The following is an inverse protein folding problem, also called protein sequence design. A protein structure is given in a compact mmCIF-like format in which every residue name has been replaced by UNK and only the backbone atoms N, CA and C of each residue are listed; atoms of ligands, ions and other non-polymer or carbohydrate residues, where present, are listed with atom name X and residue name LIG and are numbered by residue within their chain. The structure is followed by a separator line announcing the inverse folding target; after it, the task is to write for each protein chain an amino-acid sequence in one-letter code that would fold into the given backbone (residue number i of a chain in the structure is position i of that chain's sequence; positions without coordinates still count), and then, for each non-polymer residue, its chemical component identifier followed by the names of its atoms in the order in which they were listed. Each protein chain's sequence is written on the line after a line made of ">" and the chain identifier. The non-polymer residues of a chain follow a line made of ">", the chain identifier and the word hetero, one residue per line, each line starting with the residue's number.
data_IF_233726692840
#
_entry.id   IF_233726692840
#
_cell.length_a   1.000
_cell.length_b   1.000
_cell.length_c   1.000
_cell.angle_alpha   90.00
_cell.angle_beta   90.00
_cell.angle_gamma   90.00
#
_symmetry.space_group_name_H-M   'P 1'
#
loop_
_entity.id
_entity.type
_entity.pdbx_description
1 polymer ?
#
# COMPACT_ATOMS: atom_id res chain seq x y z
N UNK A 1 -21.72 0.88 0.49
CA UNK A 1 -21.91 0.05 -0.06
C UNK A 1 -21.63 0.26 -1.78
N UNK A 2 -20.69 -0.50 -2.29
CA UNK A 2 -19.90 -0.42 -3.70
C UNK A 2 -21.37 -0.77 -4.69
N UNK A 3 -21.97 -0.18 -5.25
CA UNK A 3 -22.56 -0.26 -6.51
C UNK A 3 -21.87 -0.99 -7.30
N UNK A 4 -22.10 -2.34 -7.50
CA UNK A 4 -21.60 -2.79 -8.86
C UNK A 4 -22.87 -2.76 -10.40
N UNK A 5 -21.68 -2.32 -11.16
CA UNK A 5 -21.99 -2.23 -12.10
C UNK A 5 -22.03 -3.39 -13.26
N UNK A 6 -23.13 -3.67 -14.08
CA UNK A 6 -23.15 -5.14 -15.29
C UNK A 6 -23.12 -4.18 -16.53
N UNK A 7 -22.18 -4.40 -16.87
CA UNK A 7 -22.03 -3.49 -18.72
C UNK A 7 -22.62 -4.26 -19.47
N UNK A 8 -22.44 -6.38 -19.12
CA UNK A 8 -23.13 -6.74 -20.23
C UNK A 8 -23.01 -8.03 -19.51
N UNK A 9 -24.05 -8.55 -18.90
CA UNK A 9 -24.08 -9.51 -18.25
C UNK A 9 -24.32 -11.28 -19.25
N UNK A 10 -24.01 -11.40 -20.33
CA UNK A 10 -23.65 -12.43 -20.88
C UNK A 10 -22.53 -12.26 -21.73
N UNK A 11 -21.44 -11.53 -21.27
CA UNK A 11 -19.86 -11.11 -21.55
C UNK A 11 -19.25 -12.45 -20.53
N UNK A 12 -19.22 -13.50 -21.29
CA UNK A 12 -17.97 -14.26 -21.04
C UNK A 12 -16.42 -14.41 -21.18
N UNK A 13 -15.38 -14.59 -20.43
CA UNK A 13 -14.10 -14.54 -20.46
C UNK A 13 -13.48 -15.35 -21.57
N UNK A 14 -12.65 -14.52 -22.35
CA UNK A 14 -11.79 -15.52 -23.81
C UNK A 14 -10.39 -15.73 -22.50
N UNK A 15 -9.75 -17.06 -22.51
CA UNK A 15 -9.06 -17.58 -22.04
C UNK A 15 -7.61 -18.06 -22.41
N UNK A 16 -7.76 -17.41 -24.03
CA UNK A 16 -6.64 -16.69 -24.69
C UNK A 16 -6.26 -15.79 -24.64
N UNK A 17 -6.83 -14.71 -23.60
CA UNK A 17 -6.85 -12.95 -23.06
C UNK A 17 -6.20 -13.15 -21.91
N UNK A 18 -5.01 -12.59 -21.70
CA UNK A 18 -4.48 -12.76 -20.22
C UNK A 18 -4.08 -13.71 -19.43
N UNK A 19 -4.01 -13.63 -18.19
CA UNK A 19 -3.49 -14.90 -17.23
C UNK A 19 -4.31 -14.70 -15.81
N UNK A 20 -4.89 -15.64 -15.65
CA UNK A 20 -5.16 -15.45 -13.88
C UNK A 20 -4.73 -15.40 -12.71
N UNK A 21 -4.73 -14.56 -12.10
CA UNK A 21 -3.59 -13.82 -10.79
C UNK A 21 -2.77 -14.87 -9.92
N UNK A 22 -3.37 -15.86 -10.33
CA UNK A 22 -2.85 -17.33 -9.32
C UNK A 22 -2.21 -18.16 -10.48
N UNK A 23 -1.99 -17.91 -11.36
CA UNK A 23 -1.44 -18.24 -12.54
C UNK A 23 -0.06 -17.69 -12.98
N UNK A 24 -0.27 -16.13 -12.34
CA UNK A 24 0.76 -16.12 -12.71
C UNK A 24 2.67 -16.21 -12.45
N UNK A 25 3.40 -16.40 -12.91
CA UNK A 25 4.89 -16.83 -12.63
C UNK A 25 5.29 -15.90 -12.01
N UNK A 26 6.34 -15.36 -10.97
CA UNK A 26 7.07 -14.77 -9.99
C UNK A 26 7.66 -13.22 -10.95
N UNK A 27 7.94 -13.84 -11.76
CA UNK A 27 8.52 -12.71 -12.79
C UNK A 27 7.08 -11.96 -13.58
N UNK A 28 6.15 -12.61 -13.74
CA UNK A 28 5.11 -12.03 -14.29
C UNK A 28 4.54 -11.10 -13.08
N UNK A 29 4.29 -11.34 -11.65
CA UNK A 29 4.19 -11.00 -10.82
C UNK A 29 4.79 -9.39 -10.45
N UNK A 30 6.33 -9.71 -10.65
CA UNK A 30 7.21 -8.72 -10.69
C UNK A 30 7.03 -7.67 -11.94
N UNK A 31 7.10 -8.23 -12.88
CA UNK A 31 6.88 -6.87 -13.86
C UNK A 31 5.73 -6.34 -13.72
N UNK A 32 4.43 -6.74 -13.32
CA UNK A 32 3.49 -5.48 -12.81
C UNK A 32 3.06 -5.91 -12.02
N UNK A 33 3.09 -5.68 -10.79
CA UNK A 33 2.55 -6.20 -9.45
C UNK A 33 2.26 -5.60 -7.76
N UNK A 34 1.62 -5.80 -7.04
CA UNK A 34 1.77 -5.12 -5.54
C UNK A 34 2.39 -5.80 -4.95
N UNK A 35 2.94 -5.77 -3.38
CA UNK A 35 4.28 -5.87 -2.83
C UNK A 35 3.49 -5.11 -1.34
N UNK A 36 2.81 -6.16 0.07
CA UNK A 36 2.72 -5.33 1.09
C UNK A 36 4.11 -6.11 1.58
N UNK A 37 4.72 -5.02 2.18
CA UNK A 37 6.05 -4.95 2.87
C UNK A 37 5.73 -4.46 4.53
N UNK A 38 5.71 -5.07 5.65
CA UNK A 38 5.82 -4.94 7.09
C UNK A 38 7.19 -3.54 7.30
N UNK A 39 6.68 -2.21 6.99
CA UNK A 39 7.78 -1.48 7.25
C UNK A 39 8.31 -1.10 8.87
N UNK A 40 9.54 -1.82 8.68
CA UNK A 40 10.23 -1.43 10.07
C UNK A 40 10.71 -0.09 10.71
N UNK A 41 10.91 0.55 11.74
CA UNK A 41 11.14 1.36 11.92
C UNK A 41 12.59 2.03 11.77
N UNK A 42 13.20 3.54 11.50
CA UNK A 42 14.49 3.29 11.04
C UNK A 42 14.24 4.38 9.44
N UNK A 43 13.95 3.32 8.52
CA UNK A 43 14.48 4.10 7.40
C UNK A 43 12.89 4.54 7.06
N UNK A 44 13.59 5.76 5.69
CA UNK A 44 12.51 6.33 5.20
C UNK A 44 11.50 5.22 4.21
N UNK A 45 10.26 5.37 3.75
CA UNK A 45 9.14 4.80 3.15
C UNK A 45 10.19 4.69 1.56
N UNK A 46 10.91 5.90 0.99
CA UNK A 46 11.34 5.82 0.19
C UNK A 46 13.04 5.05 0.02
N UNK A 47 13.29 5.19 1.01
CA UNK A 47 14.69 4.25 1.13
C UNK A 47 13.96 2.63 1.44
N UNK A 48 13.37 2.30 1.79
CA UNK A 48 12.89 0.92 1.68
C UNK A 48 12.31 0.66 0.16
N UNK A 49 11.83 1.57 -0.44
CA UNK A 49 10.89 1.46 -1.52
C UNK A 49 12.35 0.72 -2.56
N UNK A 50 13.31 1.74 -2.54
CA UNK A 50 14.79 1.50 -3.22
C UNK A 50 15.49 0.40 -3.01
N UNK A 51 15.85 0.01 -1.54
CA UNK A 51 16.03 -1.22 -1.39
C UNK A 51 15.48 -2.18 -1.78
N UNK A 52 13.69 -2.85 -1.90
CA UNK A 52 13.40 -3.50 -2.56
C UNK A 52 13.34 -3.79 -3.88
N UNK A 53 13.83 -2.37 -4.63
CA UNK A 53 13.78 -2.77 -6.51
C UNK A 53 15.23 -2.73 -6.58
N UNK A 54 16.13 -2.44 -5.97
CA UNK A 54 17.58 -2.64 -6.31
C UNK A 54 17.85 -4.81 -5.62
N UNK A 55 17.33 -5.09 -4.85
CA UNK A 55 17.46 -6.55 -4.33
C UNK A 55 16.19 -7.44 -5.31
N UNK A 56 15.50 -6.81 -6.03
CA UNK A 56 14.39 -7.64 -7.00
C UNK A 56 15.21 -7.39 -8.58
N UNK A 57 15.91 -6.28 -8.50
CA UNK A 57 16.85 -6.07 -9.86
C UNK A 57 15.85 -5.62 -10.76
N UNK A 58 14.62 -4.19 -9.77
CA UNK A 58 13.24 -4.26 -11.06
C UNK A 58 13.77 -2.79 -11.18
N UNK A 59 13.06 -2.56 -12.43
CA UNK A 59 13.64 -1.32 -13.22
C UNK A 59 13.06 0.13 -12.49
N UNK A 60 11.63 -0.44 -12.04
CA UNK A 60 10.66 0.64 -11.42
C UNK A 60 10.02 0.27 -10.60
N UNK A 61 9.80 0.83 -8.70
CA UNK A 61 9.43 0.43 -7.99
C UNK A 61 8.84 1.88 -7.27
N UNK A 62 7.63 2.03 -6.97
CA UNK A 62 6.94 2.71 -6.74
C UNK A 62 6.29 2.60 -5.02
N UNK A 63 5.46 3.16 -3.86
CA UNK A 63 5.22 3.00 -3.08
C UNK A 63 3.96 3.98 -2.90
N UNK A 64 2.55 3.02 -2.22
CA UNK A 64 0.87 4.04 -2.27
C UNK A 64 1.25 4.19 -0.60
N UNK A 65 2.23 5.33 -0.17
CA UNK A 65 2.05 5.97 1.06
C UNK A 65 3.64 6.33 1.37
N UNK A 66 3.38 7.16 2.32
CA UNK A 66 4.48 7.56 3.36
C UNK A 66 4.39 7.18 4.68
N UNK A 67 4.99 6.40 5.08
CA UNK A 67 5.29 6.38 6.99
C UNK A 67 6.42 6.41 7.29
N UNK A 68 6.39 8.28 8.58
CA UNK A 68 7.50 8.51 8.91
C UNK A 68 8.34 7.23 9.26
N UNK A 69 10.16 7.90 9.48
CA UNK A 69 11.22 7.30 9.75
C UNK A 69 10.28 6.11 11.19
N UNK A 70 10.62 6.74 12.45
CA UNK A 70 10.03 5.87 13.11
C UNK A 70 8.83 5.12 12.83
N UNK A 71 7.49 5.21 12.68
CA UNK A 71 6.57 4.87 12.28
C UNK A 71 6.71 3.42 11.30
N UNK A 72 6.04 2.48 11.88
CA UNK A 72 5.94 0.89 11.69
C UNK A 72 4.67 0.61 11.19
N UNK A 73 4.89 -0.35 10.23
CA UNK A 73 2.98 -1.09 9.29
C UNK A 73 3.38 -0.96 7.80
N UNK A 74 2.51 -1.36 7.05
CA UNK A 74 2.10 -2.01 6.08
C UNK A 74 2.42 -0.64 4.78
N UNK A 75 3.67 -0.72 4.07
CA UNK A 75 3.80 -0.09 3.29
C UNK A 75 3.73 -0.45 1.49
N UNK A 76 2.47 -0.52 1.15
CA UNK A 76 2.33 -0.94 -0.03
C UNK A 76 3.23 -0.46 -1.10
N UNK A 77 3.83 -1.43 -1.91
CA UNK A 77 4.79 -0.99 -3.29
C UNK A 77 4.28 -1.68 -4.56
N UNK A 78 4.52 -1.22 -5.55
CA UNK A 78 4.40 -1.33 -6.85
C UNK A 78 4.86 -1.11 -7.76
N UNK A 79 5.12 -2.46 -9.00
CA UNK A 79 5.67 -2.53 -9.83
C UNK A 79 5.72 -2.16 -10.88
N UNK A 80 6.42 -1.18 -12.44
CA UNK A 80 5.51 -1.47 -13.58
C UNK A 80 4.46 -1.01 -13.77
N UNK A 81 3.65 -1.37 -14.74
CA UNK A 81 2.12 -1.06 -14.94
C UNK A 81 1.14 -0.62 -13.65
N UNK A 82 1.57 -1.41 -12.55
CA UNK A 82 0.47 -1.17 -11.08
C UNK A 82 0.62 0.07 -10.50
N UNK A 83 2.07 1.00 -10.55
CA UNK A 83 2.50 1.90 -10.53
C UNK A 83 1.18 3.00 -11.04
N UNK A 84 0.78 2.91 -12.31
CA UNK A 84 -0.69 4.00 -12.21
C UNK A 84 -2.08 3.79 -11.28
N UNK A 85 -1.57 2.78 -10.19
CA UNK A 85 -2.94 2.84 -9.00
C UNK A 85 -2.69 3.65 -8.01
N UNK A 86 -0.95 4.33 -8.09
CA UNK A 86 -0.55 4.84 -6.92
C UNK A 86 -1.78 5.83 -6.33
N UNK A 87 -2.25 6.73 -7.26
CA UNK A 87 -3.40 7.56 -6.81
C UNK A 87 -4.35 7.08 -6.23
N UNK A 88 -5.16 5.72 -6.65
CA UNK A 88 -6.23 5.16 -5.85
C UNK A 88 -5.21 4.73 -4.48
N UNK A 89 -4.28 4.11 -4.54
CA UNK A 89 -3.87 3.43 -3.15
C UNK A 89 -3.59 4.78 -2.17
N UNK A 90 -3.35 5.98 -2.66
CA UNK A 90 -3.18 6.89 -1.96
C UNK A 90 -4.41 7.48 -0.97
N UNK A 91 -5.44 7.32 -1.86
CA UNK A 91 -6.90 7.89 -1.11
C UNK A 91 -7.34 7.44 -0.50
N UNK A 92 -6.87 5.97 -0.43
CA UNK A 92 -7.03 4.73 0.46
C UNK A 92 -7.12 5.29 2.18
N UNK A 93 -8.34 4.94 2.59
CA UNK A 93 -8.39 5.39 4.27
C UNK A 93 -7.20 4.64 4.94
N UNK A 94 -6.12 5.32 5.27
CA UNK A 94 -5.11 4.65 7.08
C UNK A 94 -5.88 4.28 8.24
N UNK A 95 -5.65 3.59 8.75
CA UNK A 95 -5.79 3.65 10.61
C UNK A 95 -4.21 3.57 10.57
N UNK A 96 -3.79 4.92 11.88
CA UNK A 96 -3.07 4.34 13.11
C UNK A 96 -2.81 4.25 14.23
N UNK A 97 -2.33 3.32 14.93
CA UNK A 97 -2.42 3.29 15.96
C UNK A 97 -1.23 3.68 16.87
N UNK A 98 -1.41 4.65 17.94
CA UNK A 98 -0.37 5.95 18.36
C UNK A 98 -0.43 5.91 19.40
N UNK A 99 0.68 5.64 20.51
CA UNK A 99 0.93 6.01 22.03
C UNK A 99 1.47 7.14 22.19
N UNK A 100 0.76 7.93 22.97
CA UNK A 100 1.31 9.49 23.37
C UNK A 100 1.83 9.24 24.79
N UNK A 101 2.92 10.06 25.22
CA UNK A 101 3.68 10.07 26.30
C UNK A 101 3.53 11.31 26.40
N UNK A 102 3.00 11.92 27.61
CA UNK A 102 2.96 13.18 28.33
C UNK A 102 3.67 13.30 29.30
N UNK A 103 4.39 14.82 29.34
CA UNK A 103 5.13 14.79 30.54
C UNK A 103 5.00 15.17 32.38
N UNK A 104 3.44 15.64 31.73
CA UNK A 104 2.52 15.61 33.03
C UNK A 104 1.60 15.21 32.71
N UNK A 105 0.93 14.82 34.03
CA UNK A 105 -0.79 14.26 34.26
C UNK A 105 -1.65 15.13 33.71
N UNK A 106 -2.39 14.70 32.38
CA UNK A 106 -3.44 15.16 31.84
C UNK A 106 -4.69 14.95 31.64
N UNK A 107 -5.71 15.50 32.30
CA UNK A 107 -7.03 15.28 32.57
C UNK A 107 -7.94 14.47 31.43
N UNK A 108 -8.60 13.64 31.12
CA UNK A 108 -9.52 12.82 30.62
C UNK A 108 -9.79 13.82 29.42
N UNK A 109 -10.63 14.98 30.25
CA UNK A 109 -11.57 15.67 29.07
C UNK A 109 -10.77 16.57 28.45
N UNK A 110 -9.62 16.99 29.07
CA UNK A 110 -8.86 17.97 28.22
C UNK A 110 -8.15 17.20 26.84
N UNK A 111 -7.77 16.24 27.23
CA UNK A 111 -7.41 15.49 26.05
C UNK A 111 -8.40 14.97 24.78
N UNK A 112 -9.44 14.73 25.56
CA UNK A 112 -10.75 14.40 24.51
C UNK A 112 -11.16 15.94 23.82
N UNK A 113 -10.90 16.97 23.92
CA UNK A 113 -11.19 18.09 23.36
C UNK A 113 -10.08 18.62 22.49
N UNK A 114 -9.26 17.91 22.64
CA UNK A 114 -7.81 18.46 22.04
C UNK A 114 -8.20 17.52 20.35
N UNK A 115 -8.68 16.42 20.60
CA UNK A 115 -9.25 15.15 19.56
C UNK A 115 -10.08 15.31 18.65
N UNK A 116 -10.65 16.21 19.20
CA UNK A 116 -12.41 16.85 18.05
C UNK A 116 -11.98 18.12 17.31
#
# INVERSE_FOLDING_TARGET
>A
MSKTIILDDAAVTDDAIGTYPDQKTIEQRLESGFFLLDKGAGPTSHQVAAWVRDMLELPRLGHGGTLDPFATGVLPLMSGKAMRLTKQILEHDKTYIAVFQFKNDVEQDALDSCLH
#
